data_IF_006904768684
#
_entry.id   IF_006904768684
#
_cell.length_a   1.000
_cell.length_b   1.000
_cell.length_c   1.000
_cell.angle_alpha   90.00
_cell.angle_beta   90.00
_cell.angle_gamma   90.00
#
_symmetry.space_group_name_H-M   'P 1'
#
loop_
_entity.id
_entity.type
_entity.pdbx_description
1 polymer ?
#
# COMPACT_ATOMS: atom_id res chain seq x y z
N UNK A 1 1.84 -8.62 -5.43
CA UNK A 1 2.00 -8.52 -6.57
C UNK A 1 1.37 -9.10 -7.67
N UNK A 2 1.94 -10.29 -7.97
CA UNK A 2 1.59 -11.68 -8.83
C UNK A 2 0.07 -12.00 -8.60
N UNK A 3 -0.43 -12.06 -7.36
CA UNK A 3 -1.78 -12.07 -7.52
C UNK A 3 -2.90 -11.36 -8.30
N UNK A 4 -2.55 -9.82 -8.04
CA UNK A 4 -3.24 -9.31 -8.97
C UNK A 4 -2.78 -8.95 -10.36
N UNK A 5 -1.34 -8.93 -10.66
CA UNK A 5 -0.92 -9.15 -12.13
C UNK A 5 -1.81 -10.45 -13.18
N UNK A 6 -2.02 -11.91 -11.92
CA UNK A 6 -2.80 -12.92 -12.55
C UNK A 6 -4.02 -12.44 -13.25
N UNK A 7 -5.07 -11.48 -12.69
CA UNK A 7 -5.74 -10.68 -13.41
C UNK A 7 -5.64 -9.29 -14.65
N UNK A 8 -4.47 -9.06 -14.53
CA UNK A 8 -3.98 -7.94 -15.49
C UNK A 8 -4.95 -7.87 -16.98
N UNK A 9 -5.76 -9.17 -17.87
CA UNK A 9 -6.27 -9.11 -18.63
C UNK A 9 -7.96 -8.12 -18.71
N UNK A 10 -8.14 -8.32 -17.22
CA UNK A 10 -9.55 -7.78 -17.03
C UNK A 10 -9.33 -6.61 -16.08
N UNK A 11 -8.15 -5.70 -16.03
CA UNK A 11 -7.65 -4.88 -15.43
C UNK A 11 -7.70 -3.73 -16.82
N UNK A 12 -8.83 -3.00 -16.91
CA UNK A 12 -9.26 -2.25 -18.01
C UNK A 12 -9.70 -1.30 -17.95
N UNK A 13 -10.48 -1.01 -16.99
CA UNK A 13 -11.22 0.29 -16.04
C UNK A 13 -10.73 0.90 -14.89
N UNK A 14 -11.64 1.73 -13.81
CA UNK A 14 -11.18 2.06 -12.32
C UNK A 14 -11.48 1.38 -11.60
N UNK A 15 -10.29 0.79 -10.65
CA UNK A 15 -9.92 -0.36 -9.69
C UNK A 15 -9.81 0.72 -8.26
N UNK A 16 -10.39 -0.59 -7.30
CA UNK A 16 -10.00 -0.63 -6.05
C UNK A 16 -9.66 -1.95 -5.38
N UNK A 17 -8.24 -1.78 -5.02
CA UNK A 17 -7.60 -3.37 -4.63
C UNK A 17 -7.32 -3.11 -3.28
N UNK A 18 -7.43 -3.82 -2.69
CA UNK A 18 -7.41 -4.46 -1.11
C UNK A 18 -6.72 -5.55 -0.91
N UNK A 19 -6.05 -5.11 0.37
CA UNK A 19 -5.38 -6.79 0.95
C UNK A 19 -6.59 -7.51 1.47
N UNK A 20 -6.19 -8.87 1.39
CA UNK A 20 -7.61 -9.71 1.66
C UNK A 20 -7.61 -9.82 3.24
N UNK A 21 -6.55 -9.61 4.04
CA UNK A 21 -6.27 -9.21 5.54
C UNK A 21 -6.74 -8.51 6.30
N UNK A 22 -7.20 -7.26 5.80
CA UNK A 22 -7.37 -6.07 5.97
C UNK A 22 -9.20 -5.74 6.38
N UNK A 23 -9.19 -5.30 7.81
CA UNK A 23 -11.00 -4.60 7.96
C UNK A 23 -10.47 -3.15 8.22
N UNK A 24 -12.08 -2.43 7.54
CA UNK A 24 -11.81 -0.97 7.88
C UNK A 24 -12.65 0.04 7.31
N UNK A 25 -13.17 1.23 8.20
CA UNK A 25 -14.66 1.17 8.32
C UNK A 25 -15.08 2.48 6.94
N UNK A 26 -15.96 2.37 6.87
CA UNK A 26 -16.48 3.57 5.89
C UNK A 26 -16.33 4.56 5.36
N UNK A 27 -15.57 5.17 6.74
CA UNK A 27 -14.62 6.68 5.87
C UNK A 27 -13.39 6.50 5.15
N UNK A 28 -12.74 5.21 5.59
CA UNK A 28 -11.49 4.82 4.91
C UNK A 28 -12.26 4.60 2.95
N UNK A 29 -13.38 3.72 3.33
CA UNK A 29 -13.97 3.53 1.24
C UNK A 29 -14.27 4.83 1.14
N UNK A 30 -14.97 6.02 1.30
CA UNK A 30 -15.02 6.99 0.90
C UNK A 30 -13.96 7.41 0.60
N UNK A 31 -13.03 7.53 1.71
CA UNK A 31 -11.66 8.62 0.95
C UNK A 31 -10.96 7.87 -0.42
N UNK A 32 -11.22 6.92 -0.26
CA UNK A 32 -10.41 6.13 -1.76
C UNK A 32 -11.16 5.93 -2.72
N UNK A 33 -12.82 6.09 -2.47
CA UNK A 33 -14.24 6.27 -3.77
C UNK A 33 -13.67 7.43 -4.70
N UNK A 34 -13.90 8.82 -3.57
CA UNK A 34 -13.66 10.28 -3.77
C UNK A 34 -12.36 10.76 -4.32
N UNK A 35 -10.99 9.91 -4.39
CA UNK A 35 -10.34 10.05 -4.79
C UNK A 35 -10.49 10.00 -6.31
N UNK A 36 -9.53 11.27 -7.18
CA UNK A 36 -9.69 11.71 -8.04
C UNK A 36 -8.62 11.79 -9.37
N UNK A 37 -7.07 11.41 -8.63
CA UNK A 37 -5.94 11.24 -9.34
C UNK A 37 -6.20 9.59 -10.14
N UNK A 38 -4.78 9.56 -10.75
CA UNK A 38 -4.63 8.54 -11.13
C UNK A 38 -4.15 7.24 -10.79
N UNK A 39 -3.32 6.97 -9.75
CA UNK A 39 -3.17 6.10 -8.55
C UNK A 39 -3.01 6.63 -7.66
N UNK A 40 -3.73 6.28 -6.52
CA UNK A 40 -3.40 6.72 -5.35
C UNK A 40 -3.33 5.46 -4.36
N UNK A 41 -2.71 5.69 -3.07
CA UNK A 41 -2.65 4.73 -1.98
C UNK A 41 -3.08 5.26 -0.94
N UNK A 42 -3.42 4.35 0.12
CA UNK A 42 -3.81 4.65 1.68
C UNK A 42 -2.77 4.58 2.40
N UNK A 43 -3.02 5.83 3.08
CA UNK A 43 -2.17 5.73 4.26
C UNK A 43 -2.23 6.23 5.32
N UNK A 44 -2.45 6.12 6.12
CA UNK A 44 -2.08 5.94 8.07
C UNK A 44 -0.67 6.57 8.47
N UNK A 45 -1.51 7.95 8.83
CA UNK A 45 -0.10 8.37 9.56
C UNK A 45 -0.26 8.25 11.06
N UNK A 46 -1.21 8.06 11.69
CA UNK A 46 -1.18 7.89 13.09
C UNK A 46 -0.68 6.11 13.12
N UNK A 47 -0.58 5.40 12.36
CA UNK A 47 -0.06 3.56 12.39
C UNK A 47 0.45 3.03 13.73
N UNK A 48 1.31 3.87 14.40
CA UNK A 48 2.20 3.11 15.48
C UNK A 48 1.19 2.82 16.45
N UNK A 49 -0.01 3.61 16.48
CA UNK A 49 -1.03 2.73 17.46
C UNK A 49 -1.64 1.84 17.00
N UNK A 50 -1.45 0.94 15.75
CA UNK A 50 -1.91 -0.20 15.66
C UNK A 50 -1.36 -1.57 16.35
N UNK A 51 0.32 -0.62 16.62
CA UNK A 51 1.00 -1.92 16.95
C UNK A 51 1.26 -2.01 18.28
N UNK A 52 0.55 -0.81 19.21
CA UNK A 52 0.28 -1.24 20.58
C UNK A 52 -0.10 -2.53 20.33
N UNK A 53 1.04 -3.24 21.91
CA UNK A 53 0.45 -4.91 22.29
C UNK A 53 0.04 -5.33 21.74
N UNK A 54 0.68 -5.49 20.04
CA UNK A 54 0.94 -6.36 18.90
C UNK A 54 2.43 -6.91 18.93
N UNK A 55 2.64 -8.12 19.19
CA UNK A 55 3.87 -8.47 19.67
C UNK A 55 4.18 -9.69 18.95
N UNK A 56 2.97 -10.22 18.06
CA UNK A 56 3.45 -11.58 17.20
C UNK A 56 3.66 -10.93 15.79
N UNK A 57 2.86 -9.61 15.35
CA UNK A 57 3.47 -8.83 14.24
C UNK A 57 4.28 -7.19 14.49
N UNK A 58 5.34 -7.44 14.74
CA UNK A 58 6.07 -6.03 15.01
C UNK A 58 6.22 -5.19 14.09
N UNK A 59 6.20 -3.80 14.43
CA UNK A 59 6.33 -2.41 13.75
C UNK A 59 7.23 -3.01 12.59
N UNK A 60 8.57 -3.34 12.73
CA UNK A 60 9.23 -3.74 11.75
C UNK A 60 8.74 -4.24 10.50
N UNK A 61 7.24 -5.34 10.49
CA UNK A 61 6.74 -5.40 9.46
C UNK A 61 5.66 -4.40 8.56
N UNK A 62 5.93 -3.87 8.83
CA UNK A 62 5.02 -2.00 8.42
C UNK A 62 5.37 -1.59 7.00
N UNK A 63 4.50 -1.71 6.14
CA UNK A 63 4.65 -1.06 4.58
C UNK A 63 4.81 0.24 4.89
N UNK A 64 6.26 0.89 5.48
CA UNK A 64 6.40 2.47 5.96
C UNK A 64 6.03 3.25 4.54
N UNK A 65 5.25 4.43 4.51
CA UNK A 65 5.81 5.02 3.51
C UNK A 65 6.52 6.75 3.99
N UNK A 66 7.39 6.93 3.17
CA UNK A 66 8.34 8.65 3.95
C UNK A 66 7.49 9.52 3.09
N UNK A 67 6.73 10.79 2.90
CA UNK A 67 6.72 11.73 2.78
C UNK A 67 7.12 12.93 2.93
N UNK A 68 7.10 13.91 2.20
CA UNK A 68 7.66 15.21 1.94
C UNK A 68 7.01 15.88 1.16
N UNK A 69 6.07 17.04 1.52
CA UNK A 69 5.10 17.97 0.89
C UNK A 69 4.65 17.32 0.21
N UNK A 70 3.49 16.31 0.87
CA UNK A 70 2.38 15.58 0.37
C UNK A 70 2.86 14.83 -0.70
N UNK A 71 4.06 14.22 -0.76
CA UNK A 71 4.50 13.27 -2.04
C UNK A 71 5.32 12.00 -1.49
N UNK A 72 4.89 11.00 -2.25
CA UNK A 72 5.72 9.91 -1.50
C UNK A 72 7.12 9.90 -2.45
N UNK A 73 8.07 9.76 -1.23
CA UNK A 73 9.18 9.48 -1.63
C UNK A 73 10.02 8.50 -1.97
N UNK A 74 9.27 7.59 -0.78
CA UNK A 74 9.72 6.05 -0.41
C UNK A 74 8.93 4.99 -0.11
N UNK A 75 8.39 4.08 -0.43
CA UNK A 75 7.78 2.43 0.19
C UNK A 75 8.34 1.50 0.14
N UNK A 76 8.51 1.03 1.52
CA UNK A 76 9.19 -0.21 1.82
C UNK A 76 8.95 -0.31 3.35
N UNK A 77 9.14 -1.65 4.06
CA UNK A 77 9.38 -2.32 5.19
C UNK A 77 10.60 -1.43 6.18
N UNK A 78 10.28 -1.61 7.24
CA UNK A 78 10.34 -0.44 8.56
C UNK A 78 11.63 0.45 7.80
N UNK A 79 11.03 1.49 7.43
CA UNK A 79 11.93 2.58 7.76
C UNK A 79 12.32 3.43 8.53
N UNK A 80 13.41 3.68 8.81
CA UNK A 80 14.33 3.68 10.59
C UNK A 80 14.48 5.05 10.74
N UNK A 81 14.84 5.94 9.39
CA UNK A 81 14.65 7.42 9.62
C UNK A 81 14.06 8.21 8.93
N UNK A 82 13.76 9.59 9.11
CA UNK A 82 12.99 10.87 8.55
C UNK A 82 13.36 11.61 8.99
N UNK A 83 13.38 13.04 8.07
CA UNK A 83 13.94 14.27 8.70
C UNK A 83 12.94 15.05 9.21
N UNK A 84 12.50 16.20 9.95
CA UNK A 84 12.03 16.84 10.47
C UNK A 84 10.50 17.11 9.75
N UNK A 85 11.29 17.30 8.40
CA UNK A 85 10.13 17.72 7.06
C UNK A 85 9.52 16.65 6.77
N UNK A 86 9.43 15.22 7.01
CA UNK A 86 9.29 14.44 6.65
C UNK A 86 7.94 13.94 7.70
N UNK A 87 6.85 13.11 6.58
CA UNK A 87 6.04 12.37 7.34
C UNK A 87 6.34 11.12 7.55
N UNK A 88 6.31 9.87 8.08
CA UNK A 88 6.28 8.73 8.08
C UNK A 88 4.68 7.87 8.29
N UNK A 89 4.16 7.57 7.33
CA UNK A 89 2.74 6.63 7.28
C UNK A 89 3.55 5.08 7.18
N UNK A 90 2.27 4.53 7.35
CA UNK A 90 1.75 2.87 6.74
C UNK A 90 0.87 2.63 5.52
N UNK A 91 1.06 2.24 4.48
CA UNK A 91 0.43 1.54 3.49
C UNK A 91 -0.42 0.69 3.93
N UNK A 92 -1.86 0.70 4.05
CA UNK A 92 -2.65 -0.16 4.00
C UNK A 92 -3.26 -1.15 3.84
N UNK A 93 -2.33 -1.09 2.36
CA UNK A 93 -2.69 -2.24 1.26
C UNK A 93 -4.09 -1.72 0.97
N UNK A 94 -4.30 -0.53 0.78
CA UNK A 94 -5.91 0.23 -0.45
C UNK A 94 -5.01 0.84 -1.28
N UNK A 95 -5.25 0.03 -2.19
CA UNK A 95 -4.64 1.03 -3.83
C UNK A 95 -5.71 1.32 -4.54
N UNK A 96 -6.02 2.56 -4.95
CA UNK A 96 -7.44 3.25 -6.23
C UNK A 96 -6.59 3.39 -7.47
N UNK A 97 -6.98 3.17 -8.46
CA UNK A 97 -6.38 3.09 -9.86
C UNK A 97 -7.51 3.86 -10.76
N UNK A 98 -7.19 4.79 -11.26
CA UNK A 98 -8.27 5.53 -12.30
C UNK A 98 -8.21 4.88 -13.96
N UNK A 99 -8.55 4.42 -15.25
CA UNK A 99 -8.79 3.42 -15.96
C UNK A 99 -7.35 3.97 -16.69
N UNK A 100 -6.97 5.71 -16.42
CA UNK A 100 -5.55 5.78 -17.26
C UNK A 100 -4.34 5.45 -16.26
N UNK A 101 -4.62 4.94 -14.97
CA UNK A 101 -3.74 4.60 -13.82
C UNK A 101 -3.79 3.59 -14.13
N UNK A 102 -4.84 2.38 -14.33
CA UNK A 102 -4.55 0.87 -14.16
C UNK A 102 -4.12 0.61 -15.85
N UNK A 103 -4.06 1.14 -16.59
CA UNK A 103 -3.31 1.20 -18.27
C UNK A 103 -1.42 1.44 -17.76
N UNK A 104 -1.40 2.36 -16.97
CA UNK A 104 -0.24 3.03 -16.68
C UNK A 104 0.60 1.73 -15.82
N UNK A 105 -0.03 1.03 -14.78
CA UNK A 105 0.70 0.27 -13.89
C UNK A 105 0.78 -0.97 -14.58
N UNK A 106 -0.42 -1.61 -15.60
CA UNK A 106 -0.24 -2.64 -16.24
C UNK A 106 0.65 -2.82 -17.66
N UNK A 107 0.84 -1.54 -18.14
CA UNK A 107 2.23 -1.68 -19.17
C UNK A 107 3.25 -1.41 -18.81
N UNK A 108 3.83 -0.49 -17.41
CA UNK A 108 4.62 -0.02 -16.79
C UNK A 108 4.87 -1.76 -16.59
N UNK A 109 4.51 -2.67 -15.61
CA UNK A 109 4.50 -4.13 -15.16
C UNK A 109 5.28 -4.95 -16.40
N UNK A 110 4.28 -4.98 -17.40
CA UNK A 110 4.70 -5.91 -18.53
C UNK A 110 5.76 -5.05 -18.89
N UNK A 111 6.25 -4.01 -19.16
CA UNK A 111 7.47 -3.88 -19.78
C UNK A 111 8.85 -4.20 -18.75
N UNK A 112 8.41 -4.27 -17.80
CA UNK A 112 9.60 -4.85 -16.18
C UNK A 112 9.74 -6.56 -16.50
N UNK A 113 8.46 -7.18 -17.00
CA UNK A 113 8.42 -8.79 -17.06
C UNK A 113 9.47 -9.12 -18.75
N UNK A 114 9.84 -8.19 -19.59
CA UNK A 114 10.19 -8.07 -20.83
C UNK A 114 11.69 -7.61 -20.31
N UNK A 115 12.16 -6.88 -19.85
CA UNK A 115 13.19 -6.23 -19.87
C UNK A 115 14.15 -6.37 -18.08
N UNK A 116 13.55 -6.68 -17.35
CA UNK A 116 13.95 -6.68 -15.97
C UNK A 116 14.58 -8.14 -15.56
N UNK A 117 16.02 -7.96 -15.35
CA UNK A 117 16.55 -9.61 -14.76
C UNK A 117 16.95 -9.64 -13.51
N UNK A 118 16.38 -10.12 -12.26
CA UNK A 118 17.60 -10.59 -11.11
C UNK A 118 16.74 -9.64 -9.98
N UNK A 119 17.40 -9.48 -9.37
CA UNK A 119 16.87 -8.24 -8.16
C UNK A 119 16.00 -7.41 -8.18
N UNK A 120 14.79 -7.65 -7.55
CA UNK A 120 13.66 -6.37 -7.92
C UNK A 120 13.25 -5.33 -7.07
N UNK A 121 13.98 -4.29 -6.32
CA UNK A 121 13.86 -3.57 -5.20
C UNK A 121 14.47 -4.62 -4.39
N UNK A 122 13.76 -4.86 -3.13
CA UNK A 122 13.88 -5.52 -1.83
C UNK A 122 13.62 -7.27 -2.02
N UNK A 123 12.89 -7.40 -3.25
CA UNK A 123 12.52 -8.59 -3.83
C UNK A 123 13.55 -9.47 -4.67
N UNK A 124 13.51 -10.59 -4.20
CA UNK A 124 14.80 -11.62 -5.13
C UNK A 124 14.45 -11.59 -6.70
N UNK A 125 13.47 -11.09 -7.26
CA UNK A 125 12.76 -11.64 -8.58
C UNK A 125 11.51 -10.35 -8.64
N UNK A 126 11.46 -9.62 -9.81
CA UNK A 126 9.93 -8.82 -9.95
C UNK A 126 9.31 -10.13 -9.89
N UNK A 127 9.25 -11.67 -10.07
CA UNK A 127 7.96 -12.17 -10.17
C UNK A 127 7.45 -12.86 -8.39
N UNK A 128 8.73 -12.43 -7.73
CA UNK A 128 8.72 -12.08 -6.20
C UNK A 128 8.12 -11.37 -4.90
N UNK A 129 8.15 -10.25 -5.96
CA UNK A 129 7.66 -8.63 -6.13
C UNK A 129 6.32 -8.09 -4.97
N UNK A 130 6.84 -7.57 -3.84
CA UNK A 130 5.72 -7.16 -3.21
C UNK A 130 4.65 -5.58 -3.74
N UNK A 131 3.75 -5.60 -3.99
CA UNK A 131 2.90 -4.41 -4.42
C UNK A 131 3.43 -3.43 -3.98
N UNK A 132 4.07 -3.10 -3.04
CA UNK A 132 5.47 -1.73 -2.22
C UNK A 132 6.32 -1.88 -3.19
N UNK A 133 6.79 -2.73 -3.81
CA UNK A 133 8.07 -3.12 -4.60
C UNK A 133 7.56 -2.29 -5.94
N UNK A 134 6.37 -2.68 -6.29
CA UNK A 134 5.95 -1.93 -7.90
C UNK A 134 5.63 -0.44 -7.41
N UNK A 135 4.76 0.13 -6.44
CA UNK A 135 4.53 0.93 -6.14
C UNK A 135 5.90 1.99 -6.12
N UNK A 136 6.89 1.50 -5.54
CA UNK A 136 8.25 2.73 -5.81
C UNK A 136 8.71 2.15 -7.16
N UNK A 137 9.10 1.47 -7.48
CA UNK A 137 9.55 1.27 -9.29
C UNK A 137 8.38 2.49 -10.00
N UNK A 138 7.08 2.89 -9.91
CA UNK A 138 6.37 3.53 -10.59
C UNK A 138 6.84 4.85 -9.82
N UNK A 139 7.10 5.40 -8.52
CA UNK A 139 7.39 6.71 -8.03
C UNK A 139 9.31 6.83 -8.49
N UNK A 140 9.87 5.75 -8.00
CA UNK A 140 11.49 6.01 -9.36
C UNK A 140 11.19 6.36 -10.42
N UNK A 141 10.46 5.79 -11.03
CA UNK A 141 10.32 6.30 -12.99
C UNK A 141 9.35 7.61 -13.01
N UNK A 142 9.07 8.42 -12.02
CA UNK A 142 8.67 9.75 -11.90
C UNK A 142 7.14 9.54 -12.33
N UNK A 143 5.95 8.31 -12.14
CA UNK A 143 4.85 8.37 -12.43
C UNK A 143 4.35 8.54 -10.83
N UNK A 144 3.21 9.54 -11.03
CA UNK A 144 2.94 10.08 -9.75
C UNK A 144 1.86 8.99 -9.14
N UNK A 145 2.22 8.94 -8.13
CA UNK A 145 1.43 7.85 -6.77
C UNK A 145 1.20 8.97 -5.66
N UNK A 146 -0.13 9.31 -5.41
CA UNK A 146 -0.53 9.56 -4.31
C UNK A 146 -0.91 9.58 -3.87
N UNK A 147 -0.51 9.87 -2.14
CA UNK A 147 -0.72 9.60 -1.16
C UNK A 147 -2.76 10.19 -0.47
N UNK A 148 -3.12 8.81 -0.26
CA UNK A 148 -4.43 9.42 0.26
C UNK A 148 -4.57 9.27 1.50
N UNK A 149 -4.31 10.23 2.41
CA UNK A 149 -3.96 10.20 4.08
C UNK A 149 -5.06 9.52 4.50
N UNK A 150 -5.79 8.73 5.05
CA UNK A 150 -6.68 8.39 5.99
C UNK A 150 -6.77 8.74 7.57
N UNK A 151 -7.96 8.69 7.75
CA UNK A 151 -8.12 9.14 9.38
C UNK A 151 -9.59 8.03 9.52
N UNK A 152 -8.84 6.95 10.03
CA UNK A 152 -10.43 5.78 10.26
C UNK A 152 -9.74 4.87 11.10
N UNK A 153 -10.35 3.81 10.97
CA UNK A 153 -10.58 2.65 11.98
C UNK A 153 -10.04 1.22 10.83
N UNK A 154 -8.84 0.80 11.01
CA UNK A 154 -8.55 -0.33 10.20
C UNK A 154 -8.03 -1.35 10.93
N UNK A 155 -7.61 -2.31 10.60
CA UNK A 155 -6.64 -3.40 11.52
C UNK A 155 -6.21 -4.44 10.60
N UNK A 156 -5.50 -5.45 10.09
CA UNK A 156 -5.05 -6.13 9.80
C UNK A 156 -4.80 -7.58 10.69
N UNK A 157 -4.99 -8.87 10.35
CA UNK A 157 -5.09 -10.06 10.74
C UNK A 157 -4.10 -10.63 10.05
N UNK A 158 -2.68 -10.89 10.32
CA UNK A 158 -2.06 -12.44 9.97
C UNK A 158 -1.53 -13.16 10.70
N UNK A 159 -1.95 -12.71 12.48
CA UNK A 159 -1.67 -13.90 13.56
C UNK A 159 -3.39 -14.37 14.17
N UNK A 160 -2.98 -15.10 15.14
CA UNK A 160 -3.99 -15.15 16.26
C UNK A 160 -4.53 -13.96 16.57
N UNK A 161 -3.43 -13.69 17.27
CA UNK A 161 -3.45 -12.44 18.21
C UNK A 161 -4.11 -11.37 17.71
N UNK A 162 -4.14 -10.75 16.03
CA UNK A 162 -4.52 -9.75 15.28
C UNK A 162 -6.35 -10.07 15.23
N UNK A 163 -5.94 -11.55 15.44
CA UNK A 163 -7.82 -11.56 15.40
C UNK A 163 -8.70 -11.33 16.80
N UNK A 164 -7.65 -11.40 17.56
CA UNK A 164 -8.39 -11.59 19.28
C UNK A 164 -8.74 -9.74 19.10
N UNK A 165 -7.34 -9.35 18.88
CA UNK A 165 -7.51 -7.50 18.81
C UNK A 165 -8.87 -7.12 18.03
N UNK A 166 -8.73 -7.37 16.44
CA UNK A 166 -9.96 -7.17 16.04
C UNK A 166 -11.05 -7.50 16.71
N UNK A 167 -11.21 -8.63 17.48
CA UNK A 167 -12.72 -8.91 17.71
C UNK A 167 -12.89 -8.20 18.91
N UNK A 168 -11.98 -7.53 19.18
CA UNK A 168 -12.40 -6.51 20.73
C UNK A 168 -12.88 -5.34 19.95
N UNK A 169 -12.06 -4.60 19.00
CA UNK A 169 -12.42 -3.43 18.41
C UNK A 169 -13.53 -3.17 17.45
N UNK A 170 -13.81 -4.47 16.88
CA UNK A 170 -14.52 -4.17 15.76
C UNK A 170 -15.88 -3.40 15.84
N UNK A 171 -16.12 -3.40 17.24
CA UNK A 171 -17.80 -3.32 18.06
C UNK A 171 -17.29 -1.12 17.78
N UNK A 172 -16.38 -0.65 17.50
CA UNK A 172 -15.86 0.43 17.26
C UNK A 172 -15.63 1.17 15.51
N UNK A 173 -15.96 0.01 15.07
CA UNK A 173 -15.59 0.20 13.34
C UNK A 173 -17.16 0.84 12.76
#
# INVERSE_FOLDING_TARGET
LGSLMSCKSIIDDEILTSYSDIIFDENILHSMLDFKGDIGIAIDLDWEKNYVNRIQHPKSEADNVLLENNKILKIKKNIKESKSTQNLGEFIGLMKLSKKGAKVFVEKFNHLMESHKGKFHDAPSLKKAYLTDMIQELVDSGILVEPIIINGKWCEIDTPQDLQLARKNIKDF
#
